data_IF_128747821913
#
_entry.id   IF_128747821913
#
_cell.length_a   1.000
_cell.length_b   1.000
_cell.length_c   1.000
_cell.angle_alpha   90.00
_cell.angle_beta   90.00
_cell.angle_gamma   90.00
#
_symmetry.space_group_name_H-M   'P 1'
#
loop_
_entity.id
_entity.type
_entity.pdbx_description
1 polymer ?
#
# COMPACT_ATOMS: atom_id res chain seq x y z
N UNK A 1 -7.58 27.79 -38.19
CA UNK A 1 -8.08 28.42 -37.38
C UNK A 1 -8.33 26.86 -36.44
N UNK A 2 -9.44 26.29 -36.49
CA UNK A 2 -10.00 24.77 -35.78
C UNK A 2 -9.20 23.62 -35.80
N UNK A 3 -8.05 23.77 -36.83
CA UNK A 3 -7.32 22.26 -36.35
C UNK A 3 -5.86 23.12 -36.14
N UNK A 4 -5.86 23.74 -35.62
CA UNK A 4 -4.81 24.68 -35.08
C UNK A 4 -4.92 24.67 -33.74
N UNK A 5 -6.12 24.97 -33.18
CA UNK A 5 -7.16 24.70 -31.73
C UNK A 5 -7.07 23.49 -31.39
N UNK A 6 -7.01 22.47 -31.98
CA UNK A 6 -7.24 20.65 -31.85
C UNK A 6 -5.78 20.26 -31.54
N UNK A 7 -4.83 20.67 -32.34
CA UNK A 7 -3.47 20.48 -32.09
C UNK A 7 -2.88 20.68 -30.75
N UNK A 8 -3.09 22.45 -30.15
CA UNK A 8 -2.83 22.74 -29.10
C UNK A 8 -3.22 22.20 -28.00
N UNK A 9 -4.62 21.85 -28.09
CA UNK A 9 -5.24 21.06 -26.93
C UNK A 9 -5.30 19.42 -26.28
N UNK A 10 -4.53 18.86 -27.83
CA UNK A 10 -3.82 17.40 -27.87
C UNK A 10 -2.63 17.42 -27.50
N UNK A 11 -1.49 18.48 -27.68
CA UNK A 11 -0.19 18.86 -26.81
C UNK A 11 -0.26 18.64 -25.76
N UNK A 12 -1.06 19.98 -25.61
CA UNK A 12 -1.24 20.29 -23.94
C UNK A 12 -1.55 18.84 -23.19
N UNK A 13 -2.72 18.45 -23.44
CA UNK A 13 -3.01 17.12 -22.85
C UNK A 13 -2.02 15.71 -22.51
N UNK A 14 -0.86 15.81 -23.53
CA UNK A 14 -0.06 14.86 -23.85
C UNK A 14 1.19 15.14 -22.72
N UNK A 15 1.66 16.68 -22.84
CA UNK A 15 2.18 16.86 -21.62
C UNK A 15 1.57 16.98 -20.38
N UNK A 16 0.70 17.12 -19.90
CA UNK A 16 -0.13 16.78 -18.83
C UNK A 16 -0.02 15.50 -18.24
N UNK A 17 0.17 14.74 -18.49
CA UNK A 17 0.57 13.22 -18.68
C UNK A 17 1.61 13.06 -18.60
N UNK A 18 2.74 13.50 -18.43
CA UNK A 18 4.36 13.36 -18.60
C UNK A 18 4.47 13.82 -17.46
N UNK A 19 4.18 14.53 -17.03
CA UNK A 19 4.09 15.74 -15.48
C UNK A 19 3.67 14.37 -14.67
N UNK A 20 2.97 13.75 -14.56
CA UNK A 20 1.79 12.78 -14.00
C UNK A 20 3.06 11.51 -13.29
N UNK A 21 4.17 12.49 -13.17
CA UNK A 21 5.13 10.78 -12.80
C UNK A 21 4.70 9.80 -11.56
N UNK A 22 5.10 8.63 -11.62
CA UNK A 22 5.10 8.28 -10.24
C UNK A 22 5.12 8.27 -9.36
N UNK A 23 4.12 8.69 -7.95
CA UNK A 23 4.94 9.57 -6.80
C UNK A 23 5.54 8.09 -6.21
N UNK A 24 6.56 8.66 -4.90
CA UNK A 24 6.82 7.57 -4.37
C UNK A 24 6.46 6.88 -3.54
N UNK A 25 5.84 5.29 -3.36
CA UNK A 25 5.14 4.48 -2.82
C UNK A 25 5.33 5.21 -1.55
N UNK A 26 4.22 5.72 -0.52
CA UNK A 26 4.62 6.07 0.82
C UNK A 26 4.31 4.54 1.76
N UNK A 27 5.32 4.32 2.17
CA UNK A 27 5.09 2.82 2.77
C UNK A 27 4.17 2.63 4.43
N UNK A 28 2.75 2.56 4.08
CA UNK A 28 2.00 2.72 5.40
C UNK A 28 1.46 1.58 5.26
N UNK A 29 1.78 1.56 7.01
CA UNK A 29 1.44 0.31 7.61
C UNK A 29 0.03 0.12 7.80
N UNK A 30 -0.63 -0.14 6.95
CA UNK A 30 -2.05 -0.77 7.03
C UNK A 30 -2.73 -1.73 8.13
N UNK A 31 -3.28 -1.49 9.02
CA UNK A 31 -3.21 -2.53 10.02
C UNK A 31 -4.16 -3.55 10.33
N UNK A 32 -4.71 -4.05 8.93
CA UNK A 32 -5.55 -5.21 8.22
C UNK A 32 -4.78 -5.56 7.13
N UNK A 33 -4.58 -7.43 6.88
CA UNK A 33 -4.17 -8.20 6.34
C UNK A 33 -4.96 -9.16 5.59
N UNK A 34 -5.54 -8.92 4.37
CA UNK A 34 -6.33 -10.33 3.72
C UNK A 34 -5.31 -11.13 3.95
N UNK A 35 -5.79 -12.42 4.27
CA UNK A 35 -5.16 -13.96 3.97
C UNK A 35 -6.29 -15.10 3.74
N UNK A 36 -4.97 -16.03 3.43
CA UNK A 36 -5.41 -17.10 2.72
C UNK A 36 -5.45 -17.91 1.95
N UNK A 37 -5.96 -19.45 1.37
CA UNK A 37 -5.23 -19.61 0.01
C UNK A 37 -4.96 -18.93 -1.07
N UNK A 38 -3.24 -19.25 -1.48
CA UNK A 38 -3.21 -18.32 -2.57
C UNK A 38 -2.31 -17.02 -2.48
N UNK A 39 -2.58 -17.00 -0.62
CA UNK A 39 -2.05 -15.40 -0.08
C UNK A 39 -0.82 -15.84 0.87
N UNK A 40 0.23 -15.72 0.70
CA UNK A 40 1.33 -15.50 1.54
C UNK A 40 1.16 -15.17 2.96
N UNK A 41 2.25 -14.79 3.98
CA UNK A 41 2.06 -14.58 5.38
C UNK A 41 3.40 -13.38 4.82
N UNK A 42 2.53 -12.28 5.48
CA UNK A 42 1.67 -11.83 6.54
C UNK A 42 0.24 -11.15 5.75
N UNK A 43 0.14 -11.65 4.04
CA UNK A 43 -1.11 -11.12 3.16
C UNK A 43 -0.88 -10.19 2.81
N UNK A 44 -2.02 -9.62 2.20
CA UNK A 44 -2.10 -8.43 1.47
C UNK A 44 -2.56 -7.38 2.72
N UNK A 45 -1.69 -6.84 2.90
CA UNK A 45 -1.90 -5.72 3.80
C UNK A 45 -2.16 -3.94 3.43
N UNK A 46 -3.43 -3.81 2.85
CA UNK A 46 -3.79 -2.93 2.08
C UNK A 46 -5.01 -2.35 2.85
N UNK A 47 -5.75 -2.75 3.96
CA UNK A 47 -7.08 -2.21 4.49
C UNK A 47 -6.98 -1.37 5.76
N UNK A 48 -7.44 -0.72 6.11
CA UNK A 48 -7.42 0.69 7.27
C UNK A 48 -8.47 0.01 8.16
N UNK A 49 -9.41 -0.87 7.75
CA UNK A 49 -10.27 -1.35 8.97
C UNK A 49 -10.65 -3.32 8.45
N UNK A 50 -11.27 -3.69 9.62
CA UNK A 50 -11.50 -4.98 9.71
C UNK A 50 -12.80 -4.54 8.33
N UNK A 51 -13.89 -4.01 8.46
CA UNK A 51 -14.68 -4.04 7.83
C UNK A 51 -14.45 -4.01 6.03
N UNK A 52 -13.54 -3.22 6.01
CA UNK A 52 -12.92 -3.61 4.31
C UNK A 52 -12.20 -4.53 4.14
N UNK A 53 -11.39 -4.61 4.79
CA UNK A 53 -10.57 -5.94 4.48
C UNK A 53 -11.92 -7.19 4.38
N UNK A 54 -12.95 -7.11 5.11
CA UNK A 54 -13.60 -8.37 5.13
C UNK A 54 -14.74 -8.47 3.88
N UNK A 55 -14.93 -6.97 3.49
CA UNK A 55 -15.79 -6.64 2.08
C UNK A 55 -14.73 -7.13 0.57
N UNK A 56 -13.97 -7.10 0.65
CA UNK A 56 -12.54 -7.63 -0.42
C UNK A 56 -12.32 -8.70 -0.09
N UNK A 57 -12.49 -9.48 1.24
CA UNK A 57 -12.65 -11.22 1.14
C UNK A 57 -14.08 -11.80 1.04
N UNK A 58 -14.98 -11.16 1.12
CA UNK A 58 -16.45 -12.10 0.83
C UNK A 58 -16.55 -12.49 -0.71
N UNK A 59 -16.81 -13.85 -0.68
CA UNK A 59 -17.03 -14.86 -2.10
C UNK A 59 -15.10 -15.03 -2.46
N UNK A 60 -14.12 -14.54 -1.95
CA UNK A 60 -13.10 -15.35 -1.81
C UNK A 60 -12.56 -16.71 -1.31
N UNK A 61 -13.05 -16.95 -0.26
CA UNK A 61 -12.52 -17.91 0.21
C UNK A 61 -11.29 -17.54 1.48
N UNK A 62 -11.28 -16.35 1.71
CA UNK A 62 -10.08 -15.28 2.56
C UNK A 62 -10.62 -14.61 3.84
N UNK A 63 -9.50 -14.57 4.82
CA UNK A 63 -9.77 -13.85 5.78
C UNK A 63 -8.86 -13.01 6.49
N UNK A 64 -9.69 -11.76 7.62
CA UNK A 64 -8.59 -10.94 7.45
C UNK A 64 -8.34 -11.10 9.15
N UNK A 65 -7.14 -10.98 9.23
CA UNK A 65 -5.85 -10.77 10.17
C UNK A 65 -5.10 -9.18 10.09
N UNK A 66 -4.91 -8.92 11.63
CA UNK A 66 -4.18 -7.97 12.23
C UNK A 66 -2.16 -7.56 11.58
N UNK A 67 -2.24 -6.54 11.37
CA UNK A 67 -1.06 -6.69 10.61
C UNK A 67 0.14 -6.58 11.73
N UNK A 68 1.42 -7.94 11.18
CA UNK A 68 2.29 -7.67 12.75
C UNK A 68 3.39 -6.47 12.47
N UNK A 69 2.88 -5.95 11.60
CA UNK A 69 4.19 -4.70 11.21
C UNK A 69 3.46 -3.70 12.42
N UNK A 70 2.11 -3.62 12.91
CA UNK A 70 1.05 -3.22 13.60
C UNK A 70 1.32 -3.17 15.03
N UNK A 71 0.59 -4.97 15.09
CA UNK A 71 0.77 -5.12 16.31
C UNK A 71 2.19 -5.11 16.99
N UNK A 72 3.37 -5.58 16.86
CA UNK A 72 4.34 -5.35 17.05
C UNK A 72 5.61 -4.08 16.77
N UNK A 73 4.57 -3.06 16.09
CA UNK A 73 5.66 -1.48 16.19
C UNK A 73 6.81 -1.38 17.80
N UNK A 74 5.87 -1.66 18.75
CA UNK A 74 6.78 -1.08 20.01
C UNK A 74 7.68 -1.94 20.28
N UNK A 75 7.50 -3.32 20.14
CA UNK A 75 8.64 -4.20 20.10
C UNK A 75 10.18 -3.88 19.54
N UNK A 76 10.29 -3.92 18.44
CA UNK A 76 10.64 -3.49 17.00
C UNK A 76 11.44 -2.26 17.76
N UNK A 77 11.29 -1.58 17.69
CA UNK A 77 11.64 0.46 18.72
C UNK A 77 12.68 -0.73 20.03
N UNK A 78 12.13 -1.21 20.58
CA UNK A 78 12.70 -1.64 21.66
C UNK A 78 14.25 -2.72 21.54
N UNK A 79 13.84 -3.45 20.36
CA UNK A 79 15.06 -3.74 20.17
C UNK A 79 16.45 -3.49 18.84
N UNK A 80 15.98 -2.41 18.58
CA UNK A 80 17.25 -1.83 17.40
C UNK A 80 18.24 -0.98 18.56
N UNK A 81 17.98 -1.32 19.86
CA UNK A 81 18.81 -0.35 20.84
C UNK A 81 18.96 -1.52 21.76
N UNK A 82 20.04 -2.69 21.36
CA UNK A 82 20.77 -3.44 22.03
C UNK A 82 22.42 -3.00 21.80
N UNK A 83 23.34 -2.25 22.47
CA UNK A 83 24.58 -2.15 22.05
C UNK A 83 25.21 -3.45 22.04
N UNK A 84 25.92 -4.07 20.95
CA UNK A 84 26.57 -4.86 21.30
C UNK A 84 27.52 -5.37 22.62
N UNK A 85 27.12 -5.43 23.58
CA UNK A 85 28.13 -5.62 24.89
C UNK A 85 29.13 -6.61 24.22
N UNK A 86 30.48 -5.79 24.56
CA UNK A 86 31.65 -6.42 24.05
C UNK A 86 31.98 -7.62 25.16
N UNK A 87 32.30 -8.97 24.20
CA UNK A 87 33.10 -10.03 25.40
C UNK A 87 34.60 -9.26 25.56
#
# INVERSE_FOLDING_TARGET
MRNAMVAILTLSAALAATLAGPSPAVAYDYPYCLQGRGIGIPGECAYTSYAQCMASASGRALYCSINPRVAFAQQRRGRAYGPYRDY
#
